data_IF_661509433075
#
_entry.id   IF_661509433075
#
_cell.length_a   1.000
_cell.length_b   1.000
_cell.length_c   1.000
_cell.angle_alpha   90.00
_cell.angle_beta   90.00
_cell.angle_gamma   90.00
#
_symmetry.space_group_name_H-M   'P 1'
#
loop_
_entity.id
_entity.type
_entity.pdbx_description
1 polymer ?
#
# COMPACT_ATOMS: atom_id res chain seq x y z
N UNK A 1 12.70 12.96 2.31
CA UNK A 1 11.29 12.56 1.76
C UNK A 1 12.04 11.34 1.35
N UNK A 2 12.52 11.19 0.03
CA UNK A 2 13.31 9.83 -0.39
C UNK A 2 13.97 8.61 0.49
N UNK A 3 14.46 9.47 1.49
CA UNK A 3 15.51 7.56 2.19
C UNK A 3 14.60 7.67 2.76
N UNK A 4 13.57 8.04 3.59
CA UNK A 4 11.96 7.72 4.76
C UNK A 4 10.79 6.80 3.36
N UNK A 5 10.52 7.39 2.45
CA UNK A 5 9.67 6.30 1.43
C UNK A 5 10.98 4.83 1.49
N UNK A 6 12.36 5.28 1.42
CA UNK A 6 12.68 3.77 1.04
C UNK A 6 12.71 2.94 2.71
N UNK A 7 12.83 3.77 3.71
CA UNK A 7 12.72 2.92 4.82
C UNK A 7 11.70 2.22 5.09
N UNK A 8 10.43 3.14 4.16
CA UNK A 8 8.84 2.60 4.18
C UNK A 8 8.55 1.78 3.68
N UNK A 9 8.98 1.26 2.88
CA UNK A 9 9.21 0.37 1.35
C UNK A 9 9.87 -1.04 1.75
N UNK A 10 10.97 -0.89 2.50
CA UNK A 10 11.94 -1.70 3.57
C UNK A 10 10.89 -2.17 4.92
N UNK A 11 10.15 -1.59 5.16
CA UNK A 11 9.15 -1.77 6.39
C UNK A 11 8.16 -2.69 5.84
N UNK A 12 7.29 -2.19 4.90
CA UNK A 12 6.09 -2.58 4.08
C UNK A 12 6.77 -4.35 3.62
N UNK A 13 7.68 -4.58 3.55
CA UNK A 13 8.59 -5.79 2.76
C UNK A 13 8.69 -6.59 3.92
N UNK A 14 9.64 -5.94 5.01
CA UNK A 14 9.77 -7.04 6.19
C UNK A 14 8.33 -7.34 6.88
N UNK A 15 7.57 -6.19 7.08
CA UNK A 15 6.37 -6.73 7.89
C UNK A 15 5.50 -7.77 7.35
N UNK A 16 5.24 -7.73 5.75
CA UNK A 16 4.23 -8.44 5.14
C UNK A 16 4.97 -9.75 5.16
N UNK A 17 6.13 -9.99 4.49
CA UNK A 17 7.17 -11.38 4.72
C UNK A 17 6.90 -12.33 5.81
N UNK A 18 7.16 -11.25 7.08
CA UNK A 18 6.77 -12.15 8.15
C UNK A 18 5.35 -12.38 8.65
N UNK A 19 4.33 -11.81 8.03
CA UNK A 19 2.76 -12.73 7.50
C UNK A 19 2.94 -13.50 6.98
N UNK A 20 3.93 -14.01 6.07
CA UNK A 20 3.55 -15.09 5.09
C UNK A 20 3.33 -14.75 3.80
N UNK A 21 3.31 -13.99 3.23
CA UNK A 21 2.98 -12.60 2.01
C UNK A 21 4.09 -12.69 1.26
N UNK A 22 4.08 -12.95 0.59
CA UNK A 22 4.70 -12.83 -0.92
C UNK A 22 5.25 -11.41 -1.32
N UNK A 23 6.20 -10.54 -1.10
CA UNK A 23 6.83 -9.89 -1.26
C UNK A 23 7.69 -9.49 -2.60
N UNK A 24 7.74 -8.08 -3.01
CA UNK A 24 8.78 -8.03 -3.85
C UNK A 24 9.14 -5.95 -4.33
N UNK A 25 10.59 -5.97 -4.20
CA UNK A 25 11.13 -6.63 -3.85
C UNK A 25 11.50 -7.86 -2.05
N UNK A 26 12.36 -7.79 -2.43
CA UNK A 26 12.35 -8.66 -0.59
C UNK A 26 12.84 -7.79 0.20
N UNK A 27 12.57 -8.19 1.39
CA UNK A 27 13.45 -7.57 2.66
C UNK A 27 14.90 -7.55 2.74
N UNK A 28 15.90 -6.25 3.13
CA UNK A 28 17.18 -6.20 3.38
C UNK A 28 17.93 -6.02 1.97
N UNK A 29 17.08 -6.34 0.88
CA UNK A 29 17.90 -6.19 -0.32
C UNK A 29 18.08 -4.45 -1.09
N UNK A 30 18.83 -4.24 -1.76
CA UNK A 30 19.31 -2.71 -2.09
C UNK A 30 18.49 -1.93 -2.82
N UNK A 31 17.36 -1.36 -2.32
CA UNK A 31 16.62 -0.12 -3.06
C UNK A 31 16.82 1.10 -4.09
N UNK A 32 16.56 1.03 -5.73
CA UNK A 32 16.66 1.52 -6.47
C UNK A 32 14.98 2.79 -6.43
N UNK A 33 14.31 2.32 -6.44
CA UNK A 33 12.94 3.12 -6.27
C UNK A 33 12.47 2.89 -4.82
N UNK A 34 11.18 3.38 -5.22
CA UNK A 34 10.51 3.71 -3.05
C UNK A 34 8.91 2.35 -3.43
N UNK A 35 9.39 1.61 -4.07
CA UNK A 35 7.77 0.83 -4.66
C UNK A 35 8.34 -0.19 -4.07
N UNK A 36 7.02 -0.87 -3.51
CA UNK A 36 7.46 -2.25 -2.30
C UNK A 36 5.89 -2.80 -2.83
N UNK A 37 5.89 -4.33 -3.79
CA UNK A 37 5.03 -4.74 -4.00
C UNK A 37 4.59 -5.98 -2.91
N UNK A 38 3.39 -6.05 -2.82
CA UNK A 38 2.95 -7.62 -1.88
C UNK A 38 1.95 -8.25 -2.67
N UNK A 39 1.40 -9.53 -2.94
CA UNK A 39 0.67 -10.15 -3.45
C UNK A 39 -0.01 -10.91 -2.29
N UNK A 40 -1.09 -10.18 -2.40
CA UNK A 40 -2.37 -10.91 -1.66
C UNK A 40 -3.19 -11.75 -1.94
N UNK A 41 -3.33 -11.98 -2.91
CA UNK A 41 -3.63 -13.46 -3.33
C UNK A 41 -5.29 -13.66 -3.22
N UNK A 42 -6.02 -12.48 -3.01
CA UNK A 42 -7.68 -12.28 -2.86
C UNK A 42 -8.05 -10.82 -2.94
N UNK A 43 -9.14 -10.13 -3.77
CA UNK A 43 -9.54 -9.21 -4.31
C UNK A 43 -9.45 -8.31 -2.84
N UNK A 44 -10.79 -9.55 -1.89
CA UNK A 44 -10.91 -8.62 -0.49
C UNK A 44 -9.83 -8.39 0.43
N UNK A 45 -8.79 -8.98 0.45
CA UNK A 45 -7.55 -8.47 0.77
C UNK A 45 -6.87 -7.01 0.24
N UNK A 46 -7.17 -7.30 -0.78
CA UNK A 46 -6.66 -5.77 -1.46
C UNK A 46 -7.38 -5.17 -1.25
N UNK A 47 -8.94 -5.15 -1.19
CA UNK A 47 -9.63 -3.59 -1.30
C UNK A 47 -9.50 -3.47 0.77
N UNK A 48 -9.46 -4.61 1.02
CA UNK A 48 -9.10 -4.30 2.91
C UNK A 48 -8.18 -3.74 2.85
N UNK A 49 -6.70 -3.76 2.38
CA UNK A 49 -5.35 -3.33 2.55
C UNK A 49 -5.57 -1.55 1.84
N UNK A 50 -5.99 -1.73 0.84
CA UNK A 50 -5.93 -0.07 0.61
C UNK A 50 -6.91 0.75 1.44
N UNK A 51 -8.37 0.68 1.66
CA UNK A 51 -9.29 1.01 3.05
C UNK A 51 -8.35 1.28 4.51
N UNK A 52 -7.69 0.44 4.71
CA UNK A 52 -6.95 0.37 5.67
C UNK A 52 -5.75 1.49 5.27
N UNK A 53 -5.39 1.78 4.82
CA UNK A 53 -4.05 2.53 4.49
C UNK A 53 -4.75 3.84 4.37
N UNK A 54 -6.05 4.07 3.50
CA UNK A 54 -6.64 5.28 3.27
C UNK A 54 -6.98 5.70 4.64
N UNK A 55 -7.37 4.93 5.42
CA UNK A 55 -7.77 5.64 7.13
C UNK A 55 -7.10 6.30 7.99
N UNK A 56 -5.31 5.93 7.06
CA UNK A 56 -4.48 6.10 7.94
C UNK A 56 -3.41 7.64 7.45
N UNK A 57 -4.59 7.84 5.99
CA UNK A 57 -3.99 8.99 5.56
C UNK A 57 -4.39 10.25 6.17
N UNK A 58 -3.56 11.78 6.10
CA UNK A 58 -3.74 12.50 6.59
C UNK A 58 -5.28 13.35 6.06
N UNK A 59 -5.41 13.44 4.67
CA UNK A 59 -6.48 13.55 3.90
C UNK A 59 -7.45 12.69 3.32
N UNK A 60 -8.85 12.79 3.50
CA UNK A 60 -9.58 12.09 2.67
C UNK A 60 -9.53 10.78 4.26
N UNK A 61 -9.00 10.80 5.29
CA UNK A 61 -9.33 9.48 5.61
C UNK A 61 -10.53 8.75 6.12
N UNK A 62 -11.76 9.70 5.86
CA UNK A 62 -13.28 9.12 6.17
C UNK A 62 -13.77 8.70 4.68
N UNK A 63 -13.07 8.91 3.65
CA UNK A 63 -13.15 8.23 2.26
C UNK A 63 -13.09 6.94 2.64
N UNK A 64 -13.74 5.64 1.87
CA UNK A 64 -13.58 4.41 1.48
C UNK A 64 -13.12 4.12 0.29
N UNK A 65 -12.12 3.83 0.02
CA UNK A 65 -11.92 3.72 -1.31
C UNK A 65 -12.43 2.36 -2.18
N UNK A 66 -12.71 2.47 -3.32
CA UNK A 66 -13.35 1.28 -3.73
C UNK A 66 -12.99 0.85 -5.36
N UNK A 67 -12.73 -0.10 -5.66
CA UNK A 67 -12.28 -0.19 -7.04
C UNK A 67 -13.24 0.59 -8.34
N UNK A 68 -12.37 0.81 -9.14
CA UNK A 68 -13.35 1.57 -10.73
C UNK A 68 -12.48 1.27 -11.53
N UNK A 69 -13.14 1.90 -12.98
CA UNK A 69 -12.35 2.04 -13.86
C UNK A 69 -11.77 3.34 -14.22
N UNK A 70 -10.57 2.98 -14.60
CA UNK A 70 -9.41 4.01 -14.85
C UNK A 70 -8.51 4.24 -16.31
N UNK A 71 -8.64 5.20 -16.78
CA UNK A 71 -8.30 5.36 -18.36
C UNK A 71 -6.71 4.96 -18.03
N UNK A 72 -6.06 4.39 -19.08
CA UNK A 72 -4.95 3.87 -19.09
C UNK A 72 -4.66 2.20 -18.40
N UNK A 73 -5.41 2.58 -17.88
CA UNK A 73 -5.37 0.81 -16.95
C UNK A 73 -7.09 -0.34 -17.75
N UNK A 74 -5.76 -1.82 -17.81
CA UNK A 74 -7.14 -2.60 -18.25
C UNK A 74 -8.23 -2.97 -17.45
N UNK A 75 -7.84 -3.11 -16.08
CA UNK A 75 -8.65 -3.82 -15.02
C UNK A 75 -8.93 -2.51 -14.18
N UNK A 76 -9.94 -2.99 -13.57
CA UNK A 76 -10.61 -1.63 -12.46
C UNK A 76 -9.58 -1.91 -11.51
N UNK A 77 -8.70 -0.64 -10.80
CA UNK A 77 -8.15 -0.45 -9.67
C UNK A 77 -8.79 0.17 -8.69
N UNK A 78 -8.06 0.05 -7.42
CA UNK A 78 -8.19 0.86 -5.99
C UNK A 78 -7.07 1.48 -5.68
N UNK A 79 -7.39 2.33 -5.25
CA UNK A 79 -5.91 3.98 -5.42
C UNK A 79 -6.51 3.85 -3.35
N UNK A 80 -5.37 4.28 -2.85
CA UNK A 80 -5.16 4.77 -1.53
C UNK A 80 -4.50 5.94 -1.82
N UNK A 81 -4.85 7.32 -1.63
CA UNK A 81 -4.12 8.42 -2.18
C UNK A 81 -4.81 9.38 -1.46
N UNK A 82 -4.93 9.38 0.03
CA UNK A 82 -4.96 10.61 0.73
C UNK A 82 -3.80 11.62 1.19
N UNK A 83 -3.33 12.33 -0.18
CA UNK A 83 -2.51 12.97 0.19
C UNK A 83 -2.50 14.72 0.37
N UNK A 84 -1.23 15.22 0.21
CA UNK A 84 -2.30 16.48 0.61
C UNK A 84 -2.14 17.42 -0.65
N UNK A 85 -0.87 16.71 -2.26
CA UNK A 85 -1.06 17.25 -3.14
C UNK A 85 -1.77 15.90 -3.92
N UNK A 86 -2.92 16.39 -4.97
CA UNK A 86 -3.35 15.27 -5.67
C UNK A 86 -2.60 14.35 -6.54
N UNK A 87 -2.61 13.24 -6.47
CA UNK A 87 -1.89 12.18 -7.05
C UNK A 87 -0.18 12.00 -6.63
N UNK A 88 0.05 12.86 -5.42
CA UNK A 88 1.24 12.86 -4.74
C UNK A 88 2.05 10.74 -5.07
N UNK A 89 3.01 10.52 -5.38
CA UNK A 89 3.05 9.26 -4.88
C UNK A 89 4.38 9.25 -3.85
N UNK A 90 4.72 10.04 -4.00
CA UNK A 90 6.21 10.40 -2.80
C UNK A 90 5.57 10.50 -1.43
N UNK A 91 3.99 10.67 -0.95
CA UNK A 91 3.12 10.66 0.16
C UNK A 91 2.85 9.45 0.24
N UNK A 92 2.87 9.31 1.90
CA UNK A 92 2.25 7.24 1.57
C UNK A 92 0.73 7.70 1.09
N UNK A 93 0.94 6.26 0.05
CA UNK A 93 0.02 5.59 -0.73
C UNK A 93 -0.02 4.08 -1.33
N UNK A 94 -1.05 3.77 -1.53
CA UNK A 94 -1.18 2.35 -2.02
C UNK A 94 -2.32 2.09 -2.96
N UNK A 95 -2.08 1.57 -3.79
CA UNK A 95 -2.93 1.28 -5.16
C UNK A 95 -2.56 -0.56 -5.75
N UNK A 96 -3.61 -0.85 -6.19
CA UNK A 96 -3.29 -2.58 -6.98
C UNK A 96 -4.66 -2.61 -8.34
N UNK A 97 -4.51 -3.46 -8.52
CA UNK A 97 -5.35 -4.04 -9.92
C UNK A 97 -6.01 -5.01 -9.50
N UNK A 98 -7.58 -4.97 -9.51
CA UNK A 98 -8.63 -5.58 -9.13
C UNK A 98 -8.51 -7.30 -10.18
N UNK A 99 -7.00 -7.66 -10.15
CA UNK A 99 -6.94 -9.36 -11.18
C UNK A 99 -5.61 -10.10 -10.38
N UNK A 100 -5.71 -11.50 -11.17
CA UNK A 100 -4.71 -12.23 -10.01
C UNK A 100 -3.54 -11.72 -10.36
N UNK A 101 -2.80 -12.22 -9.28
CA UNK A 101 -2.48 -12.12 -8.14
C UNK A 101 -2.76 -11.22 -7.09
N UNK A 102 -3.84 -10.20 -7.21
CA UNK A 102 -4.02 -9.16 -6.29
C UNK A 102 -2.67 -8.34 -5.55
N UNK A 103 -1.96 -7.91 -6.55
CA UNK A 103 -1.20 -7.29 -5.78
C UNK A 103 -1.14 -6.21 -5.33
N UNK A 104 -0.75 -5.41 -4.09
CA UNK A 104 -0.51 -3.66 -3.77
C UNK A 104 0.68 -3.67 -3.87
N UNK A 105 0.99 -2.31 -4.68
CA UNK A 105 1.99 -1.58 -4.87
C UNK A 105 1.97 -0.63 -3.57
N UNK A 106 2.67 -0.05 -2.59
CA UNK A 106 3.00 0.68 -1.68
C UNK A 106 4.04 1.64 -1.91
N UNK A 107 4.00 3.00 -2.25
CA UNK A 107 5.43 3.73 -1.92
C UNK A 107 5.02 5.26 -1.03
N UNK A 108 5.71 5.91 -1.26
CA UNK A 108 5.93 7.26 -0.43
C UNK A 108 6.00 6.92 0.73
N UNK A 109 5.63 8.10 1.31
CA UNK A 109 5.92 7.90 3.00
C UNK A 109 6.49 9.02 3.61
N UNK A 110 6.33 9.82 4.39
CA UNK A 110 6.60 11.43 4.99
C UNK A 110 7.97 10.82 6.21
N UNK A 111 7.32 10.78 7.39
CA UNK A 111 8.09 9.63 8.18
C UNK A 111 7.97 8.44 8.30
N UNK A 112 9.04 7.38 8.84
CA UNK A 112 8.87 5.74 8.83
C UNK A 112 7.95 5.61 9.22
N UNK A 113 7.35 6.65 10.77
CA UNK A 113 6.29 6.36 11.55
C UNK A 113 4.82 6.07 11.05
N UNK A 114 4.47 6.94 9.47
CA UNK A 114 3.24 6.95 9.18
C UNK A 114 2.84 5.27 8.70
N UNK A 115 4.24 4.91 7.86
CA UNK A 115 3.83 3.34 7.50
C UNK A 115 3.69 2.44 8.52
N UNK A 116 4.48 2.84 9.74
CA UNK A 116 4.24 2.13 10.72
C UNK A 116 2.68 2.13 11.38
N UNK A 117 2.21 2.75 11.74
CA UNK A 117 0.59 3.28 11.82
C UNK A 117 -0.22 2.54 10.57
N UNK A 118 -0.70 2.61 9.62
CA UNK A 118 -0.57 2.40 8.57
C UNK A 118 -0.57 0.90 8.73
N UNK A 119 0.67 -0.18 8.35
CA UNK A 119 0.56 -1.14 8.59
C UNK A 119 -0.02 -2.01 10.41
N UNK A 120 0.02 -1.54 11.03
CA UNK A 120 -0.78 -2.01 12.46
C UNK A 120 -2.52 -2.03 11.70
N UNK A 121 -3.04 -1.09 11.04
CA UNK A 121 -4.22 -0.91 10.56
C UNK A 121 -4.56 -2.05 9.65
N UNK A 122 -3.54 -2.42 8.77
CA UNK A 122 -3.83 -3.29 7.52
C UNK A 122 -3.70 -4.80 8.10
N UNK A 123 -2.74 -5.06 9.18
CA UNK A 123 -2.71 -6.29 10.00
C UNK A 123 -4.26 -6.62 10.57
N UNK A 124 -4.64 -5.48 11.07
CA UNK A 124 -5.79 -5.93 11.79
C UNK A 124 -7.07 -6.22 11.32
N UNK A 125 -6.91 -5.31 9.71
CA UNK A 125 -8.02 -5.54 8.75
C UNK A 125 -8.01 -7.08 8.30
N UNK A 126 -6.45 -7.18 7.79
CA UNK A 126 -6.57 -8.65 6.80
C UNK A 126 -6.86 -9.64 7.83
N UNK A 127 -6.58 -9.45 9.46
CA UNK A 127 -6.94 -10.38 10.00
C UNK A 127 -8.79 -10.65 10.52
N UNK A 128 -9.19 -9.88 9.97
CA UNK A 128 -10.67 -9.99 10.33
C UNK A 128 -11.48 -10.26 9.05
N UNK A 129 -10.65 -10.93 7.78
CA UNK A 129 -10.99 -11.63 7.07
C UNK A 129 -10.87 -13.02 6.90
#
# INVERSE_FOLDING_TARGET
>A
MTGEAIKGSLLVAEVMANQGFAVHPQPRVRRKDIIQAVTLSSPARLLAFCQAVQRQCPVGAYIKPTAGATAGYESEVVFADGTFIDGSTIELSCDGPLRPPFAVFCQGGGPLVHWAIALDEVLAALNAL
#
